data_IF_229404871261
#
_entry.id   IF_229404871261
#
_cell.length_a   1.000
_cell.length_b   1.000
_cell.length_c   1.000
_cell.angle_alpha   90.00
_cell.angle_beta   90.00
_cell.angle_gamma   90.00
#
_symmetry.space_group_name_H-M   'P 1'
#
loop_
_entity.id
_entity.type
_entity.pdbx_description
1 polymer ?
#
# COMPACT_ATOMS: atom_id res chain seq x y z
N UNK A 1 -12.17 8.44 4.68
CA UNK A 1 -12.43 7.49 3.65
C UNK A 1 -13.20 8.69 2.77
N UNK A 2 -13.03 9.59 2.12
CA UNK A 2 -14.35 10.09 1.26
C UNK A 2 -13.68 10.61 -0.05
N UNK A 3 -13.50 9.31 -1.13
CA UNK A 3 -14.14 9.20 -2.61
C UNK A 3 -15.53 8.65 -2.46
N UNK A 4 -16.16 9.82 -3.73
CA UNK A 4 -17.47 8.84 -3.94
C UNK A 4 -16.87 7.43 -4.75
N UNK A 5 -17.87 6.48 -3.75
CA UNK A 5 -17.85 5.19 -5.19
C UNK A 5 -18.05 5.42 -6.61
N UNK A 6 -17.11 4.58 -7.30
CA UNK A 6 -17.37 4.60 -8.83
C UNK A 6 -18.34 3.94 -8.91
N UNK A 7 -19.33 4.41 -9.41
CA UNK A 7 -19.95 3.08 -9.60
C UNK A 7 -20.53 3.32 -11.40
N UNK A 8 -20.14 1.82 -11.64
CA UNK A 8 -20.11 1.50 -12.67
C UNK A 8 -21.67 1.10 -12.99
N UNK A 9 -22.31 0.89 -13.97
CA UNK A 9 -23.85 0.10 -14.30
C UNK A 9 -23.51 -0.89 -15.32
N UNK A 10 -24.08 -1.74 -14.49
CA UNK A 10 -24.57 -3.47 -15.17
C UNK A 10 -25.34 -3.34 -16.48
N UNK A 11 -24.49 -4.45 -17.26
CA UNK A 11 -25.28 -4.52 -19.14
C UNK A 11 -26.81 -5.06 -18.62
N UNK A 12 -27.38 -4.67 -19.10
CA UNK A 12 -28.94 -5.22 -19.51
C UNK A 12 -28.97 -6.75 -20.28
N UNK A 13 -29.20 -7.43 -19.71
CA UNK A 13 -29.48 -8.89 -20.10
C UNK A 13 -30.53 -9.14 -21.60
N UNK A 14 -29.98 -9.29 -22.89
CA UNK A 14 -30.72 -9.70 -23.93
C UNK A 14 -31.99 -10.29 -23.45
N UNK A 15 -33.13 -9.49 -23.90
CA UNK A 15 -34.35 -10.19 -23.67
C UNK A 15 -34.48 -11.15 -24.85
N UNK A 16 -35.61 -12.55 -24.93
CA UNK A 16 -35.61 -13.15 -25.38
C UNK A 16 -36.75 -12.32 -26.50
N UNK A 17 -36.75 -12.00 -27.79
CA UNK A 17 -38.12 -11.77 -28.64
C UNK A 17 -39.25 -12.30 -28.22
N UNK A 18 -40.14 -11.19 -27.83
CA UNK A 18 -41.56 -11.98 -27.50
C UNK A 18 -42.38 -12.73 -28.87
N UNK A 19 -42.44 -13.62 -28.58
CA UNK A 19 -43.35 -14.00 -29.65
C UNK A 19 -44.86 -13.31 -30.26
N UNK A 20 -44.47 -13.05 -31.38
CA UNK A 20 -45.67 -12.46 -32.15
C UNK A 20 -47.21 -13.13 -32.02
N UNK A 21 -47.78 -12.60 -31.44
CA UNK A 21 -49.38 -13.93 -31.46
C UNK A 21 -49.46 -13.91 -32.69
N UNK A 22 -49.96 -15.30 -32.95
CA UNK A 22 -50.97 -15.71 -34.40
C UNK A 22 -51.43 -14.83 -34.66
N UNK A 23 -51.77 -14.37 -35.82
CA UNK A 23 -52.86 -13.50 -36.16
C UNK A 23 -53.93 -13.78 -37.04
N UNK A 24 -55.36 -14.39 -35.82
CA UNK A 24 -56.03 -15.73 -36.32
C UNK A 24 -57.21 -14.71 -36.31
N UNK A 25 -57.44 -13.42 -36.30
CA UNK A 25 -58.09 -12.57 -37.04
C UNK A 25 -58.07 -12.27 -38.22
N UNK A 26 -56.57 -11.96 -38.84
CA UNK A 26 -55.86 -11.76 -40.33
C UNK A 26 -56.57 -12.85 -40.67
N UNK A 27 -56.69 -14.19 -40.85
CA UNK A 27 -56.77 -15.22 -41.24
C UNK A 27 -58.65 -15.31 -41.16
N UNK A 28 -58.98 -15.22 -40.13
CA UNK A 28 -60.54 -15.43 -40.08
C UNK A 28 -61.35 -14.19 -40.45
N UNK A 29 -60.98 -13.25 -40.65
CA UNK A 29 -61.68 -11.99 -41.49
C UNK A 29 -61.96 -12.18 -43.06
N UNK A 30 -61.12 -12.46 -43.92
CA UNK A 30 -61.11 -12.67 -44.85
C UNK A 30 -62.24 -13.77 -45.59
N UNK A 31 -61.84 -14.90 -44.45
CA UNK A 31 -63.05 -16.25 -44.58
C UNK A 31 -64.34 -15.86 -44.34
N UNK A 32 -64.44 -14.84 -43.63
CA UNK A 32 -65.81 -14.75 -42.98
C UNK A 32 -66.39 -14.11 -43.90
N UNK A 33 -65.61 -12.51 -44.51
CA UNK A 33 -66.27 -11.72 -45.69
C UNK A 33 -66.47 -12.66 -47.19
N UNK A 34 -65.77 -13.95 -47.20
CA UNK A 34 -65.49 -14.64 -48.59
C UNK A 34 -66.79 -15.42 -48.26
N UNK A 35 -67.85 -15.90 -47.29
CA UNK A 35 -68.86 -16.79 -47.00
C UNK A 35 -69.70 -15.93 -46.70
N UNK A 36 -69.80 -14.75 -46.21
CA UNK A 36 -70.92 -14.01 -46.00
C UNK A 36 -71.16 -13.10 -47.97
N UNK A 37 -70.40 -13.25 -48.34
CA UNK A 37 -70.56 -12.47 -49.91
C UNK A 37 -70.95 -14.19 -50.94
N UNK A 38 -70.32 -14.74 -50.55
CA UNK A 38 -70.80 -15.96 -51.58
C UNK A 38 -72.14 -16.09 -50.96
N UNK A 39 -72.59 -16.27 -49.72
CA UNK A 39 -74.01 -16.51 -49.73
C UNK A 39 -74.90 -15.61 -50.20
N UNK A 40 -74.79 -14.13 -50.45
CA UNK A 40 -76.07 -13.18 -50.88
C UNK A 40 -75.90 -13.36 -52.74
N UNK A 41 -74.13 -13.20 -53.18
CA UNK A 41 -74.28 -13.33 -54.58
C UNK A 41 -74.22 -14.77 -55.37
N UNK A 42 -74.05 -15.90 -54.44
CA UNK A 42 -74.18 -17.20 -54.87
C UNK A 42 -73.03 -17.49 -56.14
N UNK A 43 -71.46 -16.59 -56.33
CA UNK A 43 -70.70 -16.24 -57.69
C UNK A 43 -69.23 -17.35 -56.47
N UNK A 44 -68.65 -18.49 -57.19
CA UNK A 44 -68.30 -19.18 -56.61
C UNK A 44 -66.21 -18.38 -57.32
N UNK A 45 -66.16 -17.14 -57.21
CA UNK A 45 -65.12 -16.26 -57.56
C UNK A 45 -65.22 -15.44 -56.02
N UNK A 46 -65.98 -15.47 -55.27
CA UNK A 46 -65.99 -14.63 -53.61
C UNK A 46 -65.13 -15.69 -52.99
N UNK A 47 -64.61 -17.01 -53.36
CA UNK A 47 -63.97 -18.07 -52.31
C UNK A 47 -62.35 -17.62 -52.99
N UNK A 48 -62.33 -17.00 -53.65
CA UNK A 48 -60.68 -16.50 -53.44
C UNK A 48 -60.13 -15.54 -52.75
N UNK A 49 -61.29 -14.49 -52.15
CA UNK A 49 -61.22 -14.05 -50.81
C UNK A 49 -60.31 -14.27 -49.62
N UNK A 50 -61.07 -16.12 -49.95
CA UNK A 50 -60.27 -16.95 -48.68
C UNK A 50 -58.95 -17.11 -48.79
N UNK A 51 -58.62 -17.31 -49.65
CA UNK A 51 -57.43 -17.45 -49.65
C UNK A 51 -56.40 -16.55 -49.35
N UNK A 52 -56.54 -15.25 -49.56
CA UNK A 52 -55.81 -13.88 -49.10
C UNK A 52 -55.57 -14.35 -47.78
N UNK A 53 -56.27 -14.68 -46.58
CA UNK A 53 -56.16 -14.81 -45.16
C UNK A 53 -54.90 -15.25 -45.11
N UNK A 54 -54.65 -16.76 -45.68
CA UNK A 54 -53.31 -17.43 -45.22
C UNK A 54 -52.29 -17.14 -46.00
N UNK A 55 -52.07 -16.44 -47.02
CA UNK A 55 -50.78 -16.04 -47.56
C UNK A 55 -50.54 -14.86 -46.91
N UNK A 56 -51.47 -13.91 -46.50
CA UNK A 56 -50.86 -12.65 -45.33
C UNK A 56 -50.77 -13.80 -44.12
N UNK A 57 -51.08 -14.37 -43.53
CA UNK A 57 -50.72 -15.01 -42.49
C UNK A 57 -49.17 -15.54 -42.71
N UNK A 58 -48.73 -16.48 -43.53
CA UNK A 58 -48.31 -16.71 -43.91
C UNK A 58 -46.41 -15.77 -44.63
N UNK A 59 -46.95 -14.89 -45.00
CA UNK A 59 -46.01 -13.54 -45.20
C UNK A 59 -45.73 -13.06 -43.68
N UNK A 60 -46.87 -12.58 -43.15
CA UNK A 60 -46.65 -12.14 -41.41
C UNK A 60 -45.82 -12.81 -40.72
N UNK A 61 -45.50 -14.37 -40.73
CA UNK A 61 -44.66 -15.03 -39.85
C UNK A 61 -44.00 -15.07 -40.30
N UNK A 62 -43.38 -15.06 -41.52
CA UNK A 62 -42.14 -14.71 -42.33
C UNK A 62 -41.04 -13.75 -42.08
N UNK A 63 -42.11 -12.45 -41.85
CA UNK A 63 -41.47 -10.96 -41.81
C UNK A 63 -41.48 -11.39 -39.75
N UNK A 64 -42.37 -11.81 -39.16
CA UNK A 64 -41.91 -11.65 -38.09
C UNK A 64 -40.73 -12.08 -37.54
N UNK A 65 -40.33 -13.67 -38.04
CA UNK A 65 -39.26 -14.26 -37.89
C UNK A 65 -37.79 -13.64 -38.18
N UNK A 66 -38.17 -12.77 -39.28
CA UNK A 66 -36.73 -11.89 -40.08
C UNK A 66 -36.38 -11.00 -39.39
N UNK A 67 -37.78 -10.40 -38.55
CA UNK A 67 -37.53 -9.26 -37.61
C UNK A 67 -37.04 -9.71 -36.02
N UNK A 68 -37.21 -10.27 -35.91
CA UNK A 68 -37.33 -11.11 -34.69
C UNK A 68 -35.64 -11.69 -34.35
N UNK A 69 -35.12 -12.35 -35.23
CA UNK A 69 -33.57 -12.79 -35.89
C UNK A 69 -32.93 -11.64 -36.02
N UNK A 70 -32.97 -10.35 -36.57
CA UNK A 70 -32.62 -9.09 -36.54
C UNK A 70 -32.28 -8.55 -35.37
N UNK A 71 -33.49 -8.24 -34.94
CA UNK A 71 -33.42 -7.61 -33.45
C UNK A 71 -32.87 -8.55 -32.47
N UNK A 72 -32.35 -9.90 -32.18
CA UNK A 72 -31.97 -10.89 -31.24
C UNK A 72 -30.98 -10.37 -31.53
N UNK A 73 -29.96 -10.55 -33.18
CA UNK A 73 -28.26 -10.17 -33.28
C UNK A 73 -28.30 -8.96 -32.67
N UNK A 74 -28.80 -7.98 -32.80
CA UNK A 74 -29.18 -6.34 -32.00
C UNK A 74 -28.64 -6.12 -30.86
N UNK A 75 -29.73 -6.65 -30.13
CA UNK A 75 -29.83 -7.03 -28.69
C UNK A 75 -28.31 -7.90 -28.23
N UNK A 76 -28.12 -8.68 -28.92
CA UNK A 76 -26.86 -9.34 -28.27
C UNK A 76 -25.65 -9.04 -28.47
N UNK A 77 -25.63 -8.05 -29.56
CA UNK A 77 -24.48 -7.04 -30.04
C UNK A 77 -24.34 -5.93 -29.02
N UNK A 78 -26.10 -5.24 -28.55
CA UNK A 78 -25.39 -4.33 -27.33
C UNK A 78 -25.37 -4.77 -26.48
N UNK A 79 -25.21 -5.82 -26.26
CA UNK A 79 -25.13 -6.55 -24.70
C UNK A 79 -23.85 -6.81 -24.61
N UNK A 80 -23.13 -7.06 -26.17
CA UNK A 80 -21.19 -7.16 -26.06
C UNK A 80 -20.71 -5.63 -25.58
N UNK A 81 -21.67 -5.11 -26.56
CA UNK A 81 -20.70 -3.63 -26.08
C UNK A 81 -20.26 -3.00 -25.02
N UNK A 82 -21.72 -3.09 -24.28
CA UNK A 82 -21.85 -2.70 -22.92
C UNK A 82 -21.32 -3.24 -21.49
N UNK A 83 -21.05 -4.67 -21.93
CA UNK A 83 -20.24 -5.99 -20.89
C UNK A 83 -18.97 -5.39 -21.60
N UNK A 84 -18.23 -5.37 -22.44
CA UNK A 84 -16.90 -4.32 -23.07
C UNK A 84 -16.71 -3.23 -22.24
N UNK A 85 -17.45 -1.97 -22.49
CA UNK A 85 -17.59 -0.98 -22.04
C UNK A 85 -17.78 -0.63 -19.78
N UNK A 86 -18.05 -2.02 -19.57
CA UNK A 86 -18.25 -2.05 -18.72
C UNK A 86 -17.32 -2.78 -17.54
N UNK A 87 -16.61 -3.49 -18.94
CA UNK A 87 -15.59 -4.47 -18.01
C UNK A 87 -14.04 -3.10 -17.70
N UNK A 88 -13.95 -2.19 -19.12
CA UNK A 88 -12.91 -1.08 -19.29
C UNK A 88 -13.08 -0.05 -17.54
N UNK A 89 -14.52 0.44 -17.74
CA UNK A 89 -14.90 1.17 -16.46
C UNK A 89 -14.76 0.65 -15.24
N UNK A 90 -14.69 -0.80 -14.66
CA UNK A 90 -14.29 -1.17 -13.99
C UNK A 90 -12.45 -0.73 -13.65
N UNK A 91 -12.07 -1.60 -14.63
CA UNK A 91 -10.11 -1.77 -14.96
C UNK A 91 -9.83 -0.12 -14.62
N UNK A 92 -10.45 0.61 -15.38
CA UNK A 92 -10.06 2.50 -15.25
C UNK A 92 -10.38 2.61 -13.42
N UNK A 93 -11.43 2.12 -12.90
CA UNK A 93 -11.61 2.42 -11.73
C UNK A 93 -10.69 1.61 -10.99
N UNK A 94 -10.20 0.60 -11.00
CA UNK A 94 -9.32 -0.40 -10.08
C UNK A 94 -7.88 0.24 -10.40
N UNK A 95 -7.59 1.18 -11.71
CA UNK A 95 -6.27 1.41 -12.04
C UNK A 95 -6.01 2.83 -11.00
N UNK A 96 -6.98 3.65 -10.93
CA UNK A 96 -7.08 4.97 -10.08
C UNK A 96 -7.28 4.54 -8.62
N UNK A 97 -7.97 3.62 -8.26
CA UNK A 97 -8.30 3.12 -7.12
C UNK A 97 -6.90 2.72 -6.32
N UNK A 98 -5.99 1.58 -7.14
CA UNK A 98 -4.57 1.30 -6.94
C UNK A 98 -3.53 2.57 -6.92
N UNK A 99 -3.60 3.02 -7.71
CA UNK A 99 -2.61 4.57 -7.96
C UNK A 99 -2.83 5.03 -6.79
N UNK A 100 -4.44 5.67 -6.32
CA UNK A 100 -4.41 6.35 -4.96
C UNK A 100 -3.62 5.30 -3.71
N UNK A 101 -3.75 4.16 -3.33
CA UNK A 101 -3.03 3.54 -2.69
C UNK A 101 -1.94 3.23 -2.49
N UNK A 102 -1.22 3.34 -3.80
CA UNK A 102 0.21 3.17 -3.78
C UNK A 102 0.89 4.83 -3.71
N UNK A 103 0.05 5.82 -3.87
CA UNK A 103 0.64 7.07 -3.27
C UNK A 103 0.51 7.43 -2.01
N UNK A 104 -0.37 6.76 -1.17
CA UNK A 104 -0.69 6.74 0.27
C UNK A 104 0.24 5.90 0.97
N UNK A 105 0.17 4.92 0.66
CA UNK A 105 1.42 3.83 0.96
C UNK A 105 2.36 3.07 -0.14
N UNK A 106 3.51 3.91 -0.10
CA UNK A 106 4.60 3.82 -1.27
C UNK A 106 5.30 2.39 -0.62
N UNK A 107 6.22 2.24 -1.58
CA UNK A 107 6.82 0.68 -1.27
C UNK A 107 7.92 1.05 -0.68
N UNK A 108 8.66 0.11 0.23
CA UNK A 108 10.01 0.79 0.68
C UNK A 108 11.13 0.67 -0.12
N UNK A 109 11.15 0.29 -1.35
CA UNK A 109 11.87 0.61 -2.33
C UNK A 109 11.93 1.71 -2.53
N UNK A 110 10.54 1.87 -3.05
CA UNK A 110 10.32 3.71 -3.24
C UNK A 110 11.15 4.83 -2.57
N UNK A 111 11.18 4.31 -0.84
CA UNK A 111 11.81 5.21 -0.02
C UNK A 111 13.42 4.89 -0.07
N UNK A 112 13.66 4.12 -0.07
CA UNK A 112 15.02 3.36 -0.47
C UNK A 112 15.41 4.21 -1.62
N UNK A 113 15.07 4.50 -2.93
CA UNK A 113 15.42 4.95 -3.84
C UNK A 113 15.02 6.34 -4.07
N UNK A 114 14.44 7.18 -3.50
CA UNK A 114 13.69 8.91 -3.62
C UNK A 114 13.92 9.26 -2.41
N UNK A 115 15.05 8.98 -1.61
CA UNK A 115 15.40 9.46 -0.53
C UNK A 115 15.85 11.01 -0.40
N UNK A 116 16.57 11.53 -1.40
CA UNK A 116 16.86 12.71 -2.13
C UNK A 116 15.61 13.71 -2.39
N UNK A 117 15.13 14.49 -1.00
CA UNK A 117 14.50 16.16 -1.20
C UNK A 117 12.98 15.44 -1.07
N UNK A 118 12.51 14.34 -0.83
CA UNK A 118 11.04 13.89 -0.37
C UNK A 118 10.47 14.80 0.53
N UNK A 119 9.49 15.40 -0.29
CA UNK A 119 9.04 16.84 1.02
C UNK A 119 8.23 15.88 2.27
N UNK A 120 7.48 14.85 2.05
CA UNK A 120 6.68 13.76 3.00
C UNK A 120 7.42 13.26 3.90
N UNK A 121 8.75 13.08 4.25
CA UNK A 121 9.75 12.90 5.22
C UNK A 121 9.39 13.11 6.77
N UNK A 122 9.15 12.23 7.33
CA UNK A 122 8.51 12.33 9.14
C UNK A 122 7.24 13.41 9.34
N UNK A 123 6.73 13.20 8.02
CA UNK A 123 5.12 14.13 8.13
C UNK A 123 4.13 12.83 8.59
N UNK A 124 4.26 11.51 8.52
CA UNK A 124 2.84 10.94 8.79
C UNK A 124 1.91 11.65 9.89
N UNK A 125 0.83 10.93 9.90
CA UNK A 125 -0.43 11.49 10.97
C UNK A 125 -0.53 10.62 12.08
N UNK A 126 0.68 10.64 12.79
CA UNK A 126 0.63 9.30 14.08
C UNK A 126 -0.60 9.56 14.68
N UNK A 127 -1.51 10.50 14.97
CA UNK A 127 -3.24 10.21 15.56
C UNK A 127 -3.47 9.33 14.90
N UNK A 128 -4.03 9.23 13.89
CA UNK A 128 -4.55 8.29 13.35
C UNK A 128 -4.21 6.85 12.85
N UNK A 129 -2.99 6.71 13.05
CA UNK A 129 -2.18 5.36 12.98
C UNK A 129 -0.74 5.12 12.44
N UNK A 130 -0.46 4.02 12.45
CA UNK A 130 1.15 3.71 11.84
C UNK A 130 1.11 3.12 11.17
N UNK A 131 0.49 3.38 9.87
CA UNK A 131 0.22 2.44 8.65
C UNK A 131 1.60 2.11 7.83
N UNK A 132 2.10 0.82 7.53
CA UNK A 132 2.96 0.06 7.06
C UNK A 132 2.60 -0.84 6.09
N UNK A 133 3.17 -1.21 4.59
CA UNK A 133 2.84 -1.85 3.70
C UNK A 133 3.93 -3.30 4.02
N UNK A 134 3.27 -4.31 3.93
CA UNK A 134 3.85 -5.73 4.15
C UNK A 134 4.25 -6.10 2.61
N UNK A 135 3.69 -5.53 1.36
CA UNK A 135 3.50 -6.09 0.42
C UNK A 135 2.74 -6.02 -0.50
N UNK A 136 2.51 -6.42 -1.76
CA UNK A 136 1.19 -6.43 -2.54
C UNK A 136 0.87 -7.50 -2.89
N UNK A 137 -0.98 -7.43 -3.00
CA UNK A 137 -1.37 -8.32 -3.19
C UNK A 137 -2.88 -8.07 -3.28
N UNK A 138 -4.09 -8.94 -3.11
CA UNK A 138 -5.49 -8.95 -3.42
C UNK A 138 -5.75 -8.33 -2.27
N UNK A 139 -6.84 -7.29 -2.39
CA UNK A 139 -7.79 -6.90 -1.09
C UNK A 139 -9.61 -6.56 -1.66
N UNK A 140 -10.29 -6.54 -1.19
CA UNK A 140 -11.64 -6.09 -1.65
C UNK A 140 -11.88 -4.40 -2.16
N UNK A 141 -12.50 -4.27 -3.20
CA UNK A 141 -11.88 -2.87 -4.11
C UNK A 141 -13.13 -2.16 -3.80
N UNK A 142 -13.04 -0.99 -3.77
CA UNK A 142 -13.80 0.15 -3.32
C UNK A 142 -15.25 0.60 -4.65
N UNK A 143 -15.09 -0.32 -5.80
CA UNK A 143 -15.82 -0.11 -6.65
C UNK A 143 -17.59 -0.54 -6.19
N UNK A 144 -18.48 -0.25 -6.64
CA UNK A 144 -19.93 -0.61 -6.58
C UNK A 144 -20.45 -0.69 -8.31
N UNK A 145 -20.82 -1.77 -8.51
CA UNK A 145 -21.81 -2.24 -9.38
C UNK A 145 -23.19 -1.61 -9.11
N UNK A 146 -23.99 -0.87 -10.27
CA UNK A 146 -25.36 -0.23 -9.88
C UNK A 146 -26.32 -1.83 -11.08
N UNK A 147 -26.62 -2.65 -10.20
CA UNK A 147 -27.12 -3.64 -11.03
C UNK A 147 -27.59 -4.95 -10.00
N UNK A 148 -27.96 -5.53 -10.49
CA UNK A 148 -28.26 -7.03 -9.30
C UNK A 148 -27.78 -8.19 -10.32
N UNK A 149 -26.67 -8.89 -9.32
CA UNK A 149 -25.76 -10.16 -9.54
C UNK A 149 -26.64 -11.30 -10.04
N UNK A 150 -26.64 -12.29 -10.61
CA UNK A 150 -27.21 -13.16 -11.28
C UNK A 150 -26.92 -14.87 -11.13
N UNK A 151 -26.78 -14.91 -9.57
CA UNK A 151 -26.65 -15.75 -9.39
C UNK A 151 -26.74 -17.40 -9.39
N UNK A 152 -27.90 -17.69 -10.27
CA UNK A 152 -28.67 -18.31 -10.43
C UNK A 152 -28.67 -18.31 -12.21
N UNK A 153 -28.12 -17.78 -12.82
CA UNK A 153 -28.67 -17.50 -14.27
C UNK A 153 -27.86 -18.48 -15.08
N UNK A 154 -27.44 -19.15 -15.29
CA UNK A 154 -26.30 -20.67 -16.44
C UNK A 154 -26.79 -20.04 -17.57
N UNK A 155 -27.29 -18.90 -18.18
CA UNK A 155 -26.84 -18.51 -19.50
C UNK A 155 -25.73 -17.74 -19.90
N UNK A 156 -25.25 -17.94 -20.97
CA UNK A 156 -23.81 -17.58 -21.11
C UNK A 156 -24.31 -15.56 -20.85
N UNK A 157 -24.98 -14.73 -21.00
CA UNK A 157 -25.08 -13.66 -20.10
C UNK A 157 -25.21 -13.34 -19.23
N UNK A 158 -25.69 -14.66 -18.22
CA UNK A 158 -25.77 -14.45 -16.60
C UNK A 158 -24.47 -14.24 -16.15
N UNK A 159 -23.65 -16.14 -16.82
CA UNK A 159 -21.84 -16.25 -16.20
C UNK A 159 -21.09 -14.67 -16.64
N UNK A 160 -21.33 -13.47 -17.34
CA UNK A 160 -21.07 -12.80 -18.23
C UNK A 160 -21.04 -11.74 -17.22
N UNK A 161 -22.69 -11.39 -16.52
CA UNK A 161 -22.88 -10.83 -15.34
C UNK A 161 -22.29 -10.89 -14.14
N UNK A 162 -22.50 -11.89 -13.27
CA UNK A 162 -21.40 -12.30 -12.09
C UNK A 162 -20.01 -12.10 -12.75
N UNK A 163 -19.87 -12.54 -14.01
CA UNK A 163 -18.25 -12.20 -13.83
C UNK A 163 -18.07 -10.68 -13.86
N UNK A 164 -18.74 -9.71 -13.66
CA UNK A 164 -18.34 -8.41 -13.98
C UNK A 164 -18.02 -8.22 -12.50
N UNK A 165 -19.36 -8.76 -11.51
CA UNK A 165 -19.15 -8.45 -9.75
C UNK A 165 -18.06 -9.45 -9.55
N UNK A 166 -17.49 -10.23 -9.58
CA UNK A 166 -16.37 -10.51 -9.12
C UNK A 166 -15.12 -10.20 -9.41
N UNK A 167 -15.07 -10.02 -10.83
CA UNK A 167 -14.09 -8.63 -10.99
C UNK A 167 -14.21 -7.44 -10.25
N UNK A 168 -15.41 -6.51 -10.21
CA UNK A 168 -15.64 -5.45 -9.49
C UNK A 168 -15.07 -5.37 -7.91
N UNK A 169 -15.41 -7.07 -7.21
CA UNK A 169 -15.46 -6.65 -6.01
C UNK A 169 -13.79 -6.82 -5.75
N UNK A 170 -12.73 -7.75 -6.57
CA UNK A 170 -11.32 -7.79 -6.06
C UNK A 170 -10.57 -6.94 -6.56
N UNK A 171 -9.23 -6.20 -6.10
CA UNK A 171 -8.46 -5.41 -6.91
C UNK A 171 -7.06 -5.88 -6.66
N UNK A 172 -6.52 -6.92 -7.39
CA UNK A 172 -5.30 -7.53 -7.27
C UNK A 172 -3.99 -5.98 -7.82
N UNK A 173 -2.95 -6.28 -6.81
CA UNK A 173 -2.01 -5.68 -6.81
C UNK A 173 -1.93 -4.75 -6.28
N UNK A 174 -2.92 -4.26 -5.54
CA UNK A 174 -2.69 -3.53 -4.17
C UNK A 174 -2.18 -3.61 -3.36
N UNK A 175 -1.67 -2.53 -2.57
CA UNK A 175 -0.82 -2.24 -1.36
C UNK A 175 -1.26 -2.83 0.13
N UNK A 176 -0.84 -4.23 0.47
CA UNK A 176 -1.10 -5.09 1.72
C UNK A 176 -0.39 -3.85 2.74
N UNK A 177 -1.58 -3.69 4.05
CA UNK A 177 -0.92 -2.50 5.21
C UNK A 177 -1.87 -2.96 6.23
N UNK A 178 -0.80 -2.58 7.32
CA UNK A 178 -1.00 -2.50 8.74
C UNK A 178 -0.92 -1.97 9.21
N UNK A 179 -1.90 -1.70 10.43
CA UNK A 179 -1.11 -0.82 11.46
C UNK A 179 -0.12 -1.29 12.62
N UNK A 180 1.38 -0.81 12.68
CA UNK A 180 2.61 -1.27 13.23
C UNK A 180 2.77 -0.97 14.51
N UNK A 181 1.72 -0.27 15.29
CA UNK A 181 1.11 -0.17 16.63
C UNK A 181 1.14 -1.16 17.56
N UNK A 182 0.19 -2.11 16.74
CA UNK A 182 0.09 -3.34 16.94
C UNK A 182 1.03 -4.41 17.07
N UNK A 183 2.40 -4.08 16.84
CA UNK A 183 3.52 -5.03 16.76
C UNK A 183 3.81 -5.88 15.67
N UNK A 184 4.76 -6.07 14.96
CA UNK A 184 4.78 -6.74 13.55
C UNK A 184 6.02 -8.13 14.09
N UNK A 185 5.85 -8.92 14.27
CA UNK A 185 6.71 -10.54 13.86
C UNK A 185 6.54 -11.01 12.81
N UNK A 186 7.75 -11.02 11.86
CA UNK A 186 8.14 -11.49 11.06
C UNK A 186 8.56 -13.08 11.14
N UNK A 187 8.12 -14.45 10.74
CA UNK A 187 8.96 -15.50 10.88
C UNK A 187 8.91 -16.21 9.78
N UNK A 188 9.75 -17.51 9.26
CA UNK A 188 10.22 -17.64 8.57
C UNK A 188 11.50 -18.16 8.19
N UNK A 189 12.59 -18.28 6.72
CA UNK A 189 13.53 -18.04 6.53
C UNK A 189 14.15 -16.85 6.77
N UNK A 190 15.56 -16.81 7.37
CA UNK A 190 16.48 -15.71 8.14
C UNK A 190 16.63 -14.93 6.89
N UNK A 191 17.25 -14.97 6.16
CA UNK A 191 16.97 -13.91 5.14
C UNK A 191 16.02 -13.29 4.67
N UNK A 192 14.95 -13.71 4.19
CA UNK A 192 13.65 -13.26 4.11
C UNK A 192 12.88 -12.62 4.72
N UNK A 193 13.00 -13.29 6.04
CA UNK A 193 12.12 -12.59 7.67
C UNK A 193 12.93 -11.34 7.70
N UNK A 194 14.77 -11.34 7.76
CA UNK A 194 14.82 -9.54 7.89
C UNK A 194 14.90 -9.01 7.07
N UNK A 195 14.67 -9.45 5.04
CA UNK A 195 14.38 -8.63 4.34
C UNK A 195 13.27 -7.74 4.63
N UNK A 196 12.20 -8.59 4.85
CA UNK A 196 10.93 -8.10 4.87
C UNK A 196 10.95 -6.97 6.21
N UNK A 197 11.49 -7.45 7.52
CA UNK A 197 11.67 -6.42 8.68
C UNK A 197 12.53 -5.41 8.37
N UNK A 198 13.51 -5.33 7.57
CA UNK A 198 14.15 -4.19 6.91
C UNK A 198 13.08 -3.31 6.48
N UNK A 199 12.32 -4.15 5.49
CA UNK A 199 11.68 -2.94 4.36
C UNK A 199 10.59 -2.11 5.68
N UNK A 200 10.07 -3.03 6.57
CA UNK A 200 9.03 -2.36 7.90
C UNK A 200 9.58 -1.00 8.44
N UNK A 201 10.94 -1.51 8.92
CA UNK A 201 11.67 -0.81 9.50
C UNK A 201 11.94 0.83 8.91
N UNK A 202 12.42 0.78 7.45
CA UNK A 202 12.95 1.91 6.58
C UNK A 202 11.31 2.78 6.55
N UNK A 203 10.40 1.98 6.26
CA UNK A 203 8.89 2.54 6.11
C UNK A 203 8.89 3.47 7.64
N UNK A 204 8.65 2.76 9.01
CA UNK A 204 8.55 3.42 9.44
C UNK A 204 9.95 4.75 10.19
N UNK A 205 10.67 4.25 10.20
CA UNK A 205 12.19 5.48 9.75
C UNK A 205 11.77 6.65 9.24
N UNK A 206 11.53 6.54 8.41
CA UNK A 206 10.59 7.32 6.89
C UNK A 206 9.46 8.32 7.54
N UNK A 207 8.34 7.89 8.15
CA UNK A 207 6.87 8.02 8.96
C UNK A 207 7.26 8.37 10.11
N UNK A 208 8.28 8.40 10.50
CA UNK A 208 8.73 8.78 12.40
C UNK A 208 9.16 10.07 12.70
N UNK A 209 9.21 11.20 13.66
CA UNK A 209 10.50 12.06 13.39
C UNK A 209 11.56 11.48 14.47
N UNK A 210 12.10 12.18 13.88
CA UNK A 210 13.74 11.52 15.03
C UNK A 210 13.87 12.04 16.24
N UNK A 211 13.02 13.69 16.43
CA UNK A 211 12.83 14.47 17.60
C UNK A 211 11.66 13.93 18.47
N UNK A 212 10.71 12.91 18.05
CA UNK A 212 9.41 12.57 18.79
C UNK A 212 9.83 10.98 19.10
N UNK A 213 10.84 10.24 18.05
CA UNK A 213 11.03 8.59 18.66
C UNK A 213 12.10 8.32 18.81
N UNK A 214 12.80 7.28 19.34
CA UNK A 214 13.63 6.87 19.77
C UNK A 214 13.20 5.60 18.67
N UNK A 215 14.75 5.04 18.54
CA UNK A 215 14.78 3.43 17.60
C UNK A 215 16.02 2.69 18.31
N UNK A 216 15.76 1.41 19.06
CA UNK A 216 16.46 0.35 19.79
C UNK A 216 16.78 -0.88 19.33
N UNK A 217 17.90 -1.84 19.37
CA UNK A 217 18.07 -2.86 18.67
C UNK A 217 17.29 -3.95 20.11
N UNK A 218 16.30 -4.80 20.04
CA UNK A 218 15.85 -5.43 20.68
C UNK A 218 17.17 -6.49 21.42
N UNK A 219 18.09 -7.05 20.65
CA UNK A 219 18.98 -8.12 21.06
C UNK A 219 20.52 -7.20 20.73
N UNK A 220 21.41 -8.03 21.32
CA UNK A 220 22.99 -7.61 21.09
C UNK A 220 23.49 -8.07 19.44
N UNK A 221 22.53 -9.08 19.23
CA UNK A 221 22.78 -10.09 17.89
C UNK A 221 22.72 -9.05 16.73
N UNK A 222 23.63 -8.93 15.79
CA UNK A 222 23.53 -7.76 15.10
C UNK A 222 22.63 -8.52 13.83
N UNK A 223 22.65 -9.74 13.71
CA UNK A 223 21.42 -10.38 12.73
C UNK A 223 21.05 -9.22 11.47
N UNK A 224 22.58 -8.58 10.81
CA UNK A 224 22.17 -7.52 9.84
C UNK A 224 21.10 -6.53 10.05
N UNK A 225 20.20 -6.12 11.56
CA UNK A 225 20.07 -4.82 11.47
C UNK A 225 21.00 -3.92 12.44
N UNK A 226 22.22 -3.95 12.65
CA UNK A 226 23.07 -2.91 12.55
C UNK A 226 23.24 -1.39 11.90
N UNK A 227 22.82 -1.34 10.49
CA UNK A 227 22.47 -0.30 10.15
C UNK A 227 21.10 0.38 10.60
N UNK A 228 20.41 0.35 11.78
CA UNK A 228 19.44 0.60 12.44
C UNK A 228 20.45 1.60 13.44
N UNK A 229 21.63 1.74 13.73
CA UNK A 229 22.43 2.76 14.60
C UNK A 229 23.14 3.73 13.70
N UNK A 230 22.85 3.55 12.37
CA UNK A 230 22.64 4.83 11.56
C UNK A 230 21.71 5.69 11.35
N UNK A 231 20.75 5.46 11.90
CA UNK A 231 19.80 6.41 12.03
C UNK A 231 19.92 7.72 12.83
N UNK A 232 19.13 9.10 12.22
CA UNK A 232 18.99 9.75 13.09
C UNK A 232 18.05 9.51 14.14
N UNK A 233 17.49 8.28 14.64
CA UNK A 233 16.14 7.79 15.79
C UNK A 233 17.24 7.73 16.60
N UNK A 234 18.32 6.48 16.30
CA UNK A 234 19.49 6.20 17.25
C UNK A 234 20.30 7.19 17.79
N UNK A 235 20.29 8.35 17.39
CA UNK A 235 21.18 9.17 17.78
C UNK A 235 20.72 9.60 19.70
N UNK A 236 21.87 9.77 20.31
CA UNK A 236 21.56 10.30 21.61
C UNK A 236 20.85 12.28 21.58
N UNK A 237 21.85 12.63 20.85
CA UNK A 237 21.45 14.09 20.78
C UNK A 237 19.61 14.48 20.57
N UNK A 238 19.01 13.26 20.10
CA UNK A 238 17.29 13.52 20.30
C UNK A 238 16.73 12.72 21.66
N UNK A 239 17.42 12.47 22.36
CA UNK A 239 17.37 11.53 23.35
C UNK A 239 17.07 12.26 24.52
N UNK A 240 16.05 11.65 25.58
CA UNK A 240 15.57 12.15 26.93
C UNK A 240 17.13 11.64 27.38
N UNK A 241 17.37 12.49 28.71
CA UNK A 241 18.69 12.07 29.31
C UNK A 241 17.94 10.74 30.56
N UNK A 242 16.20 11.06 30.69
CA UNK A 242 15.56 10.20 31.86
C UNK A 242 15.13 8.61 30.74
N UNK A 243 15.17 8.43 29.93
CA UNK A 243 15.12 7.52 28.97
C UNK A 243 16.24 6.33 29.12
N UNK A 244 17.49 7.18 29.09
CA UNK A 244 18.72 6.18 29.16
C UNK A 244 19.04 5.14 29.62
N UNK A 245 17.88 5.05 30.78
CA UNK A 245 17.50 4.22 32.17
C UNK A 245 16.78 2.78 32.02
N UNK A 246 16.04 2.78 30.58
CA UNK A 246 14.92 1.28 30.73
C UNK A 246 16.17 0.94 29.92
N UNK A 247 16.15 -0.75 30.22
CA UNK A 247 16.94 -1.78 29.36
C UNK A 247 15.67 -2.08 28.81
N UNK A 248 16.08 -2.25 27.21
CA UNK A 248 15.10 -3.10 26.60
C UNK A 248 14.22 -4.54 27.21
N UNK A 249 13.31 -4.55 26.89
CA UNK A 249 12.55 -5.29 26.86
C UNK A 249 13.19 -7.11 26.17
N UNK A 250 13.36 -8.18 27.50
CA UNK A 250 14.52 -8.96 26.87
C UNK A 250 13.41 -9.96 26.27
N UNK A 251 13.88 -10.51 25.04
CA UNK A 251 13.54 -12.02 24.44
C UNK A 251 13.69 -12.17 23.02
N UNK A 252 13.96 -11.07 22.34
CA UNK A 252 13.54 -10.83 20.78
C UNK A 252 14.91 -10.35 20.11
N UNK A 253 14.79 -10.94 18.61
CA UNK A 253 15.44 -10.63 17.36
C UNK A 253 14.90 -9.12 17.26
N UNK A 254 15.01 -7.89 16.68
CA UNK A 254 14.12 -7.30 16.45
C UNK A 254 14.39 -5.49 16.78
N UNK A 255 13.78 -4.96 16.51
CA UNK A 255 13.96 -2.95 16.47
C UNK A 255 12.32 -2.82 17.21
N UNK A 256 12.69 -1.58 18.73
CA UNK A 256 11.57 -1.26 18.97
C UNK A 256 12.07 0.50 18.58
N UNK A 257 10.79 0.87 17.95
CA UNK A 257 10.18 2.39 17.94
C UNK A 257 9.48 2.69 19.14
N UNK A 258 9.95 3.68 20.00
CA UNK A 258 9.78 4.43 20.99
C UNK A 258 9.36 6.13 20.53
N UNK A 259 8.61 5.87 21.46
CA UNK A 259 7.52 7.82 21.56
C UNK A 259 8.89 8.01 22.74
N UNK A 260 9.59 9.14 22.43
CA UNK A 260 10.22 10.00 23.48
C UNK A 260 9.37 10.46 24.61
N UNK A 261 7.92 10.75 24.15
CA UNK A 261 6.72 11.27 24.96
C UNK A 261 5.91 10.53 25.03
N UNK A 262 5.46 9.74 25.97
CA UNK A 262 4.45 8.97 26.53
C UNK A 262 4.67 7.56 26.40
N UNK A 263 3.52 6.47 26.40
CA UNK A 263 3.71 5.32 26.42
C UNK A 263 3.82 4.28 25.07
N UNK A 264 3.82 5.13 23.97
CA UNK A 264 3.86 4.66 22.81
C UNK A 264 5.07 3.78 21.89
N UNK A 265 4.94 2.70 21.71
CA UNK A 265 5.91 2.38 20.99
C UNK A 265 5.32 0.61 20.12
N UNK A 266 6.12 0.63 18.99
CA UNK A 266 6.11 -0.44 17.57
C UNK A 266 7.07 -1.28 18.01
N UNK A 267 7.31 -2.64 18.02
CA UNK A 267 8.11 -3.62 17.69
C UNK A 267 7.95 -4.08 16.65
N UNK A 268 9.14 -4.43 15.90
CA UNK A 268 9.23 -5.19 14.45
C UNK A 268 10.45 -5.82 15.21
N UNK A 269 9.90 -7.34 14.97
CA UNK A 269 10.38 -8.65 16.09
C UNK A 269 10.70 -9.63 14.54
N UNK A 270 11.83 -10.17 14.75
CA UNK A 270 12.71 -11.35 13.57
C UNK A 270 12.18 -13.15 14.22
N UNK A 271 11.64 -13.71 13.45
CA UNK A 271 12.25 -15.11 14.22
C UNK A 271 12.27 -16.47 13.14
N UNK A 272 12.74 -17.33 13.58
CA UNK A 272 12.47 -18.70 12.63
C UNK A 272 11.51 -19.11 12.80
N UNK A 273 10.88 -19.09 13.77
CA UNK A 273 9.27 -19.87 14.10
C UNK A 273 8.48 -18.66 15.18
N UNK A 274 7.16 -18.83 15.03
CA UNK A 274 5.64 -17.71 15.43
C UNK A 274 6.29 -17.99 17.35
N UNK A 275 6.92 -19.08 17.41
CA UNK A 275 6.75 -19.05 19.12
C UNK A 275 7.59 -18.56 19.97
N UNK A 276 8.53 -18.07 18.97
CA UNK A 276 10.11 -17.11 19.24
C UNK A 276 9.99 -15.79 19.43
N UNK A 277 8.69 -14.85 18.60
CA UNK A 277 8.38 -13.86 18.72
C UNK A 277 7.59 -12.85 19.78
N UNK A 278 7.96 -12.05 20.27
CA UNK A 278 7.98 -11.22 21.85
C UNK A 278 5.80 -11.29 21.61
N UNK A 279 5.22 -11.60 22.81
CA UNK A 279 3.78 -11.20 22.43
C UNK A 279 3.33 -9.95 22.41
N UNK A 280 4.35 -9.17 22.38
CA UNK A 280 3.99 -7.88 21.94
C UNK A 280 3.60 -7.67 20.24
N UNK A 281 4.08 -8.79 19.12
CA UNK A 281 3.69 -8.83 17.76
C UNK A 281 2.50 -9.23 18.04
N UNK A 282 1.05 -8.61 17.74
CA UNK A 282 0.11 -9.02 17.60
C UNK A 282 -0.36 -9.49 16.10
N UNK A 283 0.53 -9.15 15.20
CA UNK A 283 0.61 -9.26 14.06
C UNK A 283 1.57 -9.93 13.77
N UNK A 284 1.25 -11.27 13.30
CA UNK A 284 2.51 -12.39 12.91
C UNK A 284 2.47 -12.67 11.19
N UNK A 285 3.58 -12.25 10.60
CA UNK A 285 3.99 -12.61 9.28
C UNK A 285 4.95 -13.63 8.75
N UNK A 286 4.31 -14.53 8.33
CA UNK A 286 5.00 -15.63 7.61
C UNK A 286 5.63 -15.87 6.22
N UNK A 287 6.90 -15.55 5.85
CA UNK A 287 7.46 -15.58 4.53
C UNK A 287 8.04 -17.20 4.12
N UNK A 288 7.36 -17.40 3.22
CA UNK A 288 8.11 -18.47 2.64
C UNK A 288 8.09 -18.55 0.98
N UNK A 289 9.31 -18.30 0.44
CA UNK A 289 10.07 -18.44 -0.80
C UNK A 289 9.63 -16.92 -1.50
N UNK A 290 8.69 -16.80 -2.47
CA UNK A 290 8.78 -15.24 -3.00
C UNK A 290 6.97 -15.13 -2.81
N UNK A 291 6.62 -15.54 -1.55
CA UNK A 291 5.03 -15.36 -0.83
C UNK A 291 5.33 -14.77 0.78
N UNK A 292 4.13 -14.51 1.06
CA UNK A 292 4.27 -13.95 2.67
C UNK A 292 2.75 -13.85 2.78
N UNK A 293 2.10 -14.51 3.89
CA UNK A 293 0.77 -14.39 4.99
C UNK A 293 0.57 -14.18 5.83
N UNK A 294 -0.38 -13.05 6.63
CA UNK A 294 -0.58 -12.77 7.56
C UNK A 294 -1.35 -14.01 8.51
N UNK A 295 -0.26 -14.71 9.32
CA UNK A 295 -1.04 -16.24 10.14
C UNK A 295 -1.87 -15.47 11.55
N UNK A 296 -1.21 -14.12 11.82
CA UNK A 296 -2.28 -13.82 12.57
C UNK A 296 -2.56 -11.91 12.78
N UNK A 297 -3.89 -11.48 12.63
CA UNK A 297 -4.02 -10.31 13.25
C UNK A 297 -4.91 -10.24 14.20
N UNK A 298 -5.24 -8.86 15.19
CA UNK A 298 -6.25 -9.04 16.32
C UNK A 298 -7.65 -8.87 14.92
N UNK A 299 -7.68 -8.15 14.27
CA UNK A 299 -9.32 -7.29 14.20
C UNK A 299 -9.14 -8.21 12.51
N UNK A 300 -9.14 -9.32 12.46
CA UNK A 300 -9.50 -10.92 11.45
C UNK A 300 -8.39 -10.88 10.21
N UNK A 301 -9.28 -11.64 9.05
CA UNK A 301 -8.28 -12.23 8.38
C UNK A 301 -7.62 -11.23 7.45
N UNK A 302 -6.78 -10.92 7.11
CA UNK A 302 -6.11 -10.44 6.07
C UNK A 302 -5.86 -11.24 4.38
N UNK A 303 -5.82 -10.54 3.52
CA UNK A 303 -5.71 -11.77 2.53
C UNK A 303 -4.50 -12.66 2.38
N UNK A 304 -5.02 -14.11 2.45
CA UNK A 304 -4.34 -15.04 2.24
C UNK A 304 -3.00 -15.03 2.35
N UNK A 305 -2.27 -14.56 0.39
CA UNK A 305 -0.97 -14.69 -0.13
C UNK A 305 -0.87 -13.29 -0.36
N UNK A 306 0.32 -12.80 -0.28
CA UNK A 306 0.51 -11.86 -1.04
C UNK A 306 1.97 -11.95 -1.27
N UNK A 307 3.15 -10.76 -2.34
CA UNK A 307 4.18 -10.97 -2.30
C UNK A 307 4.66 -9.70 -1.70
N UNK A 308 5.36 -9.97 -0.33
CA UNK A 308 6.08 -9.51 -0.19
C UNK A 308 7.15 -8.11 -0.30
N UNK A 309 6.94 -7.54 0.42
CA UNK A 309 8.31 -6.01 0.04
C UNK A 309 9.84 -6.40 0.74
N UNK A 310 10.77 -6.55 -0.09
CA UNK A 310 12.12 -6.84 0.79
C UNK A 310 13.35 -5.87 0.61
N UNK A 311 14.08 -5.40 1.20
CA UNK A 311 14.89 -4.37 1.50
C UNK A 311 16.23 -4.89 1.72
N UNK A 312 17.39 -5.00 1.06
CA UNK A 312 18.33 -5.42 1.11
C UNK A 312 19.38 -4.55 2.80
N UNK A 313 20.08 -5.45 3.23
CA UNK A 313 21.08 -4.57 4.40
C UNK A 313 21.62 -3.22 3.44
N UNK A 314 22.46 -3.71 2.44
CA UNK A 314 23.08 -2.27 1.52
C UNK A 314 21.76 -1.67 1.52
N UNK A 315 20.74 -1.43 1.03
CA UNK A 315 19.81 -1.04 0.92
C UNK A 315 19.85 0.18 2.11
N UNK A 316 19.60 -0.63 3.20
CA UNK A 316 18.95 0.13 4.31
C UNK A 316 19.85 0.92 4.94
N UNK A 317 21.48 0.59 4.84
CA UNK A 317 22.60 1.66 5.07
C UNK A 317 22.72 2.61 4.78
N UNK A 318 22.59 2.42 3.35
CA UNK A 318 22.54 3.70 2.23
C UNK A 318 21.25 4.75 2.63
N UNK A 319 20.14 4.34 3.01
CA UNK A 319 18.68 4.91 3.79
C UNK A 319 18.92 5.48 5.20
N UNK A 320 19.39 5.13 5.59
CA UNK A 320 20.09 5.39 7.10
C UNK A 320 21.32 6.53 6.83
N UNK A 321 22.17 6.16 6.42
CA UNK A 321 23.07 7.48 6.14
C UNK A 321 22.63 8.63 5.73
N UNK A 322 21.67 8.80 4.47
CA UNK A 322 20.49 10.04 4.12
C UNK A 322 19.29 9.92 4.99
N UNK A 323 19.01 9.47 5.73
CA UNK A 323 18.30 9.89 6.60
C UNK A 323 19.20 10.88 7.52
N UNK A 324 19.73 10.31 8.49
CA UNK A 324 20.60 11.03 8.90
C UNK A 324 21.42 12.08 8.70
N UNK A 325 21.74 12.57 7.34
CA UNK A 325 22.39 13.79 6.96
C UNK A 325 20.83 14.49 6.54
N UNK A 326 19.88 14.30 6.35
CA UNK A 326 18.83 15.43 6.30
C UNK A 326 18.34 15.91 7.35
N UNK A 327 18.65 14.93 8.55
CA UNK A 327 18.12 15.11 9.85
C UNK A 327 18.87 16.51 10.42
N UNK A 328 20.05 16.67 9.73
CA UNK A 328 20.92 17.69 10.50
C UNK A 328 20.02 19.54 10.41
N UNK A 329 19.66 19.24 9.49
CA UNK A 329 18.69 20.78 9.84
C UNK A 329 17.74 20.80 10.80
N UNK A 330 17.20 19.81 11.28
CA UNK A 330 16.58 19.79 12.87
C UNK A 330 17.30 19.84 13.90
N UNK A 331 18.33 18.88 14.09
CA UNK A 331 19.60 19.09 15.02
C UNK A 331 20.01 20.91 15.33
N UNK A 332 19.89 21.50 14.15
CA UNK A 332 20.35 23.07 14.04
C UNK A 332 19.82 23.99 13.77
N UNK A 333 18.14 23.51 14.09
CA UNK A 333 17.31 24.60 14.11
C UNK A 333 17.06 24.24 15.84
N UNK A 334 16.93 23.49 17.19
CA UNK A 334 17.49 23.64 18.48
C UNK A 334 18.79 24.12 18.74
N UNK A 335 19.32 24.62 18.10
CA UNK A 335 20.58 24.56 18.60
C UNK A 335 20.52 26.85 18.61
N UNK A 336 20.33 27.05 20.22
CA UNK A 336 20.71 28.24 20.81
C UNK A 336 22.24 27.03 21.08
N UNK A 337 23.52 28.08 20.24
CA UNK A 337 24.96 27.22 20.87
C UNK A 337 24.95 27.41 22.64
N UNK A 338 25.33 26.39 23.16
CA UNK A 338 25.16 25.97 24.44
C UNK A 338 26.35 27.26 25.54
N UNK A 339 26.62 28.15 26.34
CA UNK A 339 27.07 29.04 26.58
C UNK A 339 28.20 28.46 27.20
N UNK A 340 28.12 26.99 27.43
CA UNK A 340 29.10 26.42 28.16
C UNK A 340 29.15 24.62 27.74
N UNK A 341 29.82 23.92 27.59
CA UNK A 341 30.00 22.36 27.36
C UNK A 341 31.09 21.68 28.45
N UNK A 342 30.39 20.98 29.54
CA UNK A 342 31.76 20.25 29.81
C UNK A 342 32.39 18.86 29.70
N UNK A 343 32.99 18.81 29.51
CA UNK A 343 34.13 17.96 28.87
C UNK A 343 33.76 16.50 28.78
N UNK A 344 32.86 15.97 30.40
CA UNK A 344 32.34 15.02 30.42
C UNK A 344 31.21 14.54 29.28
N UNK A 345 30.71 16.13 29.08
CA UNK A 345 29.27 15.70 28.10
C UNK A 345 29.78 15.71 26.86
N UNK A 346 30.83 15.63 26.17
CA UNK A 346 31.52 15.45 24.75
C UNK A 346 31.81 13.83 24.52
N UNK A 347 30.59 13.51 23.55
CA UNK A 347 31.25 12.35 23.29
C UNK A 347 32.43 12.20 22.20
N UNK A 348 33.42 11.23 23.04
CA UNK A 348 34.88 10.95 22.12
C UNK A 348 34.65 10.39 20.75
N UNK A 349 35.12 10.56 20.06
CA UNK A 349 35.17 9.72 18.69
C UNK A 349 36.41 8.75 18.53
N UNK A 350 35.77 7.58 18.47
CA UNK A 350 36.59 6.26 17.93
C UNK A 350 37.36 6.08 16.77
N UNK A 351 38.70 6.45 16.81
CA UNK A 351 39.17 6.37 15.24
C UNK A 351 39.25 5.29 14.24
N UNK A 352 38.63 6.01 13.24
CA UNK A 352 38.60 4.76 12.27
C UNK A 352 39.60 4.84 11.10
N UNK A 353 40.88 3.41 11.83
CA UNK A 353 41.76 4.09 10.94
C UNK A 353 43.32 3.70 12.00
N UNK A 354 44.05 2.91 11.31
CA UNK A 354 45.64 2.78 11.87
C UNK A 354 46.06 4.04 12.35
N UNK A 355 45.82 4.65 13.51
CA UNK A 355 46.75 5.33 14.26
C UNK A 355 45.90 6.95 13.81
N UNK A 356 44.78 6.56 13.70
CA UNK A 356 43.70 8.26 13.75
C UNK A 356 43.61 8.95 15.40
N UNK A 357 43.65 9.57 15.49
CA UNK A 357 43.78 10.27 16.47
C UNK A 357 42.99 11.63 16.94
N UNK A 358 41.63 11.35 16.45
CA UNK A 358 40.28 12.51 16.60
C UNK A 358 40.09 12.83 18.32
N UNK A 359 40.07 13.74 18.63
CA UNK A 359 39.47 14.37 19.99
C UNK A 359 37.98 15.73 19.53
N UNK A 360 37.52 14.91 20.22
CA UNK A 360 36.10 16.14 20.27
C UNK A 360 36.48 17.25 21.57
N UNK A 361 36.42 18.38 21.08
CA UNK A 361 37.00 19.64 21.72
C UNK A 361 35.92 20.23 22.04
N UNK A 362 34.58 20.32 21.54
CA UNK A 362 33.62 21.15 21.58
C UNK A 362 32.74 20.52 20.68
N UNK A 363 31.40 21.60 21.11
CA UNK A 363 29.93 21.45 19.95
C UNK A 363 29.74 22.69 19.18
N UNK A 364 29.62 22.82 17.88
CA UNK A 364 29.05 24.42 17.08
C UNK A 364 27.86 24.42 17.33
N UNK A 365 27.14 24.90 16.10
CA UNK A 365 25.94 25.36 15.63
C UNK A 365 25.58 23.88 14.62
N UNK A 366 26.62 23.46 13.84
CA UNK A 366 26.77 22.00 13.17
C UNK A 366 26.59 20.44 13.82
N UNK A 367 27.32 20.61 15.22
CA UNK A 367 27.80 19.54 15.91
C UNK A 367 29.31 19.32 16.81
N UNK A 368 28.95 18.26 17.13
CA UNK A 368 30.24 18.12 17.80
C UNK A 368 31.39 18.37 17.07
N UNK A 369 32.56 19.18 17.64
CA UNK A 369 33.57 19.98 16.67
C UNK A 369 35.17 18.67 17.38
N UNK A 370 35.49 18.69 15.50
CA UNK A 370 36.52 17.42 16.30
C UNK A 370 37.53 17.54 15.46
N UNK A 371 39.10 17.51 16.24
CA UNK A 371 40.36 17.56 15.60
C UNK A 371 40.70 16.17 15.39
N UNK A 372 41.25 15.84 14.02
CA UNK A 372 41.96 14.50 14.18
C UNK A 372 43.74 14.78 14.05
N UNK A 373 44.40 14.67 15.02
CA UNK A 373 46.44 14.95 14.54
C UNK A 373 46.65 14.53 13.62
N UNK A 374 46.23 13.11 13.20
CA UNK A 374 46.77 12.47 12.11
C UNK A 374 46.36 13.00 10.64
N UNK A 375 44.65 13.20 10.52
CA UNK A 375 44.32 13.62 9.25
C UNK A 375 44.62 15.36 9.22
N UNK A 376 44.27 15.80 9.61
CA UNK A 376 44.61 17.39 10.29
C UNK A 376 46.25 17.95 10.40
N UNK A 377 47.04 17.05 10.35
CA UNK A 377 48.41 16.91 10.84
C UNK A 377 48.73 17.20 11.86
N UNK A 378 49.83 16.90 12.65
CA UNK A 378 50.73 17.22 13.69
C UNK A 378 50.90 18.78 14.33
N UNK A 379 50.56 19.67 13.86
CA UNK A 379 51.48 20.40 14.11
C UNK A 379 50.10 21.75 13.86
N UNK A 380 49.86 22.47 14.92
CA UNK A 380 48.60 23.50 15.32
C UNK A 380 49.10 24.88 16.18
N UNK A 381 48.42 25.85 15.39
CA UNK A 381 48.37 27.13 16.27
C UNK A 381 46.93 27.51 16.39
N UNK A 382 46.78 27.65 17.72
CA UNK A 382 46.11 28.65 18.69
C UNK A 382 45.88 29.85 19.19
N UNK A 383 45.31 30.67 18.24
CA UNK A 383 45.18 32.37 18.26
C UNK A 383 43.92 32.78 18.84
N UNK A 384 43.69 34.00 20.38
CA UNK A 384 43.16 34.50 20.56
C UNK A 384 43.55 35.25 21.92
N UNK A 385 42.49 36.19 21.97
CA UNK A 385 43.09 37.24 23.05
C UNK A 385 43.05 36.56 24.66
N UNK A 386 43.56 37.37 25.25
CA UNK A 386 43.28 37.32 26.86
C UNK A 386 41.86 36.95 27.53
N UNK A 387 41.62 35.54 27.79
CA UNK A 387 40.00 35.79 28.19
C UNK A 387 39.08 35.08 27.60
N UNK A 388 40.07 34.34 26.17
CA UNK A 388 38.84 34.02 24.85
C UNK A 388 39.21 32.42 25.09
N UNK A 389 39.29 32.09 26.36
CA UNK A 389 39.59 30.50 26.77
C UNK A 389 40.48 29.26 26.01
N UNK A 390 41.78 30.35 25.24
CA UNK A 390 42.49 29.26 24.51
C UNK A 390 43.34 28.49 25.69
N UNK A 391 43.69 28.33 26.93
CA UNK A 391 44.27 27.78 27.76
C UNK A 391 43.37 26.19 28.00
N UNK A 392 41.75 26.65 28.29
CA UNK A 392 40.82 25.73 28.33
C UNK A 392 40.54 24.83 27.26
N UNK A 393 40.61 25.39 26.13
CA UNK A 393 40.59 24.71 24.61
C UNK A 393 42.16 23.50 24.93
N UNK A 394 43.18 24.04 25.00
CA UNK A 394 44.37 23.39 25.30
C UNK A 394 43.76 22.16 25.91
N UNK A 395 43.96 22.36 26.99
CA UNK A 395 43.84 21.34 28.27
C UNK A 395 42.39 20.57 27.68
N UNK A 396 41.58 20.74 27.16
CA UNK A 396 40.49 19.89 26.75
C UNK A 396 40.52 18.72 26.07
N UNK A 397 41.86 19.43 24.37
CA UNK A 397 41.89 18.54 23.56
C UNK A 397 42.99 17.99 24.17
N UNK A 398 43.81 17.71 24.96
CA UNK A 398 44.91 17.13 26.14
C UNK A 398 44.42 15.65 26.11
N UNK A 399 43.19 16.22 27.13
CA UNK A 399 41.96 15.62 27.83
C UNK A 399 41.63 14.45 26.75
N UNK A 400 41.20 14.84 25.68
CA UNK A 400 40.15 14.21 24.47
C UNK A 400 40.93 13.12 23.93
N UNK A 401 42.31 13.40 23.69
CA UNK A 401 43.17 12.67 23.19
C UNK A 401 43.98 11.12 24.03
#
# INVERSE_FOLDING_TARGET
MTGQPHEVSVPRKPEAPKRAPFPIFAIAAPVVAATAIWAFTQSPFALVFALLGPVVAVASLGDARRRSRAESRREHGRFERELVSAIHAIDEAHARERARLVHRFPAAQDLVDSVRGSPERWRADLAHGREVRLGTGRICSAVKLRGEKLDHDDSPSGRAISGLFDRATTLDGAPITVDARLGIGVCGERNQARALATALIVQLAYAVPPDGFSVNRLSAATEGLDWVEGLPHANPAFSDPAALGRKPGVGGRGVEFRARAGGDRTVVAIAEEEDALPRDCRIVVRTTGTIARVIRHPDGDLPDDFTPEYVSERQATAFAAHMSSAALPLLHAGNALPSSVALSGLSQVAGSGRGALPACVGVDADGPVVIDLVRDGPHAVVGGTTGSGKSELLLTWIRAL
#
